data_IF_204336812797
#
_entry.id   IF_204336812797
#
_cell.length_a   1.000
_cell.length_b   1.000
_cell.length_c   1.000
_cell.angle_alpha   90.00
_cell.angle_beta   90.00
_cell.angle_gamma   90.00
#
_symmetry.space_group_name_H-M   'P 1'
#
loop_
_entity.id
_entity.type
_entity.pdbx_description
1 polymer ?
#
# COMPACT_ATOMS: atom_id res chain seq x y z
N UNK A 1 2.73 18.35 -3.85
CA UNK A 1 2.03 17.33 -3.92
C UNK A 1 2.63 16.10 -3.98
N UNK A 2 2.01 15.31 -3.04
CA UNK A 2 2.81 13.85 -3.04
C UNK A 2 2.53 12.71 -3.79
N UNK A 3 3.04 11.75 -3.80
CA UNK A 3 3.19 10.96 -5.00
C UNK A 3 3.48 9.28 -4.01
N UNK A 4 2.53 8.60 -3.87
CA UNK A 4 2.98 6.95 -3.41
C UNK A 4 2.98 6.09 -4.20
N UNK A 5 3.64 4.81 -3.97
CA UNK A 5 3.31 3.63 -5.21
C UNK A 5 2.41 3.03 -4.21
N UNK A 6 1.96 1.96 -4.60
CA UNK A 6 0.76 0.85 -4.32
C UNK A 6 1.14 -0.24 -4.62
N UNK A 7 1.46 -1.07 -3.88
CA UNK A 7 1.66 -2.74 -3.77
C UNK A 7 0.16 -3.28 -3.80
N UNK A 8 -0.07 -3.88 -4.76
CA UNK A 8 -0.99 -4.67 -5.14
C UNK A 8 -0.72 -6.01 -5.41
N UNK A 9 -1.27 -7.18 -3.78
CA UNK A 9 -1.53 -7.88 -3.87
C UNK A 9 -3.00 -8.56 -3.90
N UNK A 10 -3.24 -10.09 -4.22
CA UNK A 10 -4.52 -10.88 -3.62
C UNK A 10 -4.52 -11.64 -2.88
N UNK A 11 -4.90 -12.16 -1.88
CA UNK A 11 -4.99 -12.65 -0.96
C UNK A 11 -5.79 -14.04 -0.90
N UNK A 12 -6.12 -15.06 -0.60
CA UNK A 12 -6.61 -16.31 -0.69
C UNK A 12 -7.56 -16.30 -0.81
N UNK A 13 -8.45 -15.13 -0.47
CA UNK A 13 -10.18 -15.08 -0.84
C UNK A 13 -10.50 -14.33 -2.08
N UNK A 14 -9.38 -13.95 -2.81
CA UNK A 14 -9.69 -13.31 -4.15
C UNK A 14 -9.77 -11.59 -3.61
N UNK A 15 -9.44 -11.52 -2.69
CA UNK A 15 -9.65 -9.82 -2.47
C UNK A 15 -8.37 -9.16 -2.80
N UNK A 16 -8.01 -7.98 -3.41
CA UNK A 16 -6.86 -7.17 -3.57
C UNK A 16 -6.41 -6.43 -2.03
N UNK A 17 -5.14 -6.63 -2.19
CA UNK A 17 -4.87 -5.62 -0.99
C UNK A 17 -3.89 -4.83 -1.38
N UNK A 18 -3.48 -3.86 -0.87
CA UNK A 18 -3.12 -2.75 -1.33
C UNK A 18 -2.41 -2.18 -0.08
N UNK A 19 -0.74 -1.86 -0.20
CA UNK A 19 -0.41 -1.47 0.61
C UNK A 19 0.79 -0.10 0.04
N UNK A 20 1.19 0.59 0.66
CA UNK A 20 1.78 1.53 0.98
C UNK A 20 3.25 1.91 1.49
N UNK A 21 4.12 1.52 1.09
CA UNK A 21 5.72 1.36 1.38
C UNK A 21 5.98 2.28 2.19
N UNK A 22 5.94 4.01 1.24
CA UNK A 22 5.90 5.09 1.93
C UNK A 22 5.28 5.24 3.45
N UNK A 23 4.37 4.65 3.74
CA UNK A 23 3.22 4.77 4.66
C UNK A 23 3.44 3.76 5.65
N UNK A 24 4.10 4.16 6.73
CA UNK A 24 4.17 2.27 7.54
C UNK A 24 2.55 2.20 8.46
N UNK A 25 2.70 0.84 7.99
CA UNK A 25 1.15 0.41 8.43
C UNK A 25 0.27 0.91 7.41
N UNK A 26 0.19 1.52 6.63
CA UNK A 26 -0.81 1.82 5.65
C UNK A 26 -1.43 0.77 4.78
N UNK A 27 -2.40 0.34 4.44
CA UNK A 27 -2.81 -0.79 3.81
C UNK A 27 -4.62 -0.49 4.07
N UNK A 28 -4.66 -1.56 3.10
CA UNK A 28 -6.36 -2.12 2.51
C UNK A 28 -6.51 -2.83 1.85
N UNK A 29 -7.88 -2.85 1.76
CA UNK A 29 -8.31 -4.34 0.81
C UNK A 29 -9.81 -3.58 0.11
N UNK A 30 -9.79 -4.48 -1.25
CA UNK A 30 -11.36 -3.94 -1.66
C UNK A 30 -11.37 -5.11 -2.68
N UNK A 31 -12.88 -5.42 -3.42
CA UNK A 31 -13.27 -6.72 -4.14
C UNK A 31 -12.80 -6.58 -5.66
N UNK A 32 -12.63 -5.13 -6.12
CA UNK A 32 -11.66 -4.82 -7.29
C UNK A 32 -10.73 -4.03 -7.14
N UNK A 33 -9.81 -3.70 -8.90
CA UNK A 33 -8.96 -3.33 -8.67
C UNK A 33 -9.39 -1.28 -8.20
N UNK A 34 -10.51 -1.05 -8.90
CA UNK A 34 -11.31 0.14 -8.91
C UNK A 34 -11.45 0.42 -7.08
N UNK A 35 -12.37 0.21 -6.70
CA UNK A 35 -12.53 -0.40 -5.06
C UNK A 35 -11.44 -0.22 -4.29
N UNK A 36 -10.31 -0.76 -4.73
CA UNK A 36 -9.18 -0.57 -4.21
C UNK A 36 -8.63 0.24 -4.05
N UNK A 37 -8.34 1.06 -5.11
CA UNK A 37 -7.92 2.49 -5.15
C UNK A 37 -8.46 3.80 -4.82
N UNK A 38 -9.99 3.06 -4.67
CA UNK A 38 -10.52 3.86 -3.88
C UNK A 38 -10.01 4.14 -2.43
N UNK A 39 -10.41 3.08 -2.07
CA UNK A 39 -9.82 2.62 -0.55
C UNK A 39 -8.30 3.15 -0.42
N UNK A 40 -7.63 3.18 -1.15
CA UNK A 40 -5.96 3.12 -0.94
C UNK A 40 -6.56 4.76 -0.86
N UNK A 41 -6.80 5.55 -1.83
CA UNK A 41 -6.50 6.86 -1.48
C UNK A 41 -7.21 7.35 -0.39
N UNK A 42 -8.49 6.48 -0.12
CA UNK A 42 -8.88 7.33 1.55
C UNK A 42 -7.66 6.86 2.57
N UNK A 43 -7.45 5.59 2.54
CA UNK A 43 -6.57 5.63 4.04
C UNK A 43 -5.12 6.44 3.58
N UNK A 44 -4.68 6.50 2.84
CA UNK A 44 -3.74 7.41 2.32
C UNK A 44 -3.84 8.78 2.97
N UNK A 45 -4.88 9.28 2.79
CA UNK A 45 -6.00 10.34 3.63
C UNK A 45 -5.39 10.38 4.69
N UNK A 46 -5.70 9.47 5.53
CA UNK A 46 -5.88 8.98 6.79
C UNK A 46 -5.07 9.27 7.45
N UNK A 47 -3.56 8.28 7.23
CA UNK A 47 -2.52 8.31 7.16
C UNK A 47 -1.62 9.39 7.42
N UNK A 48 -1.89 10.06 6.45
CA UNK A 48 -1.35 11.21 6.40
C UNK A 48 -1.83 12.59 7.65
N UNK A 49 -2.84 12.33 7.51
CA UNK A 49 -3.87 13.11 8.48
C UNK A 49 -3.26 12.77 10.18
N UNK A 50 -2.92 11.95 10.35
CA UNK A 50 -2.71 11.17 11.63
C UNK A 50 -1.11 11.63 12.04
N UNK A 51 -0.33 10.93 11.00
CA UNK A 51 1.19 11.12 11.27
C UNK A 51 1.90 12.25 10.61
N UNK A 52 1.11 12.78 9.76
CA UNK A 52 1.56 13.85 8.92
C UNK A 52 2.77 13.50 7.98
N UNK A 53 3.19 14.55 7.13
CA UNK A 53 4.27 14.55 6.41
C UNK A 53 5.35 14.11 6.58
N UNK A 54 5.97 14.14 8.36
CA UNK A 54 7.50 13.63 8.70
C UNK A 54 7.01 12.31 8.78
N UNK A 55 6.24 11.17 8.49
CA UNK A 55 6.27 9.84 9.18
C UNK A 55 6.74 9.38 7.98
N UNK A 56 7.07 9.38 6.79
CA UNK A 56 7.43 8.45 6.29
C UNK A 56 9.26 9.14 6.08
N UNK A 57 9.88 7.81 6.60
CA UNK A 57 11.37 7.19 6.02
C UNK A 57 11.91 6.55 5.51
N UNK A 58 10.95 6.10 4.55
CA UNK A 58 11.46 4.91 3.82
C UNK A 58 11.13 5.12 2.23
N UNK A 59 11.76 4.86 1.49
CA UNK A 59 11.82 5.59 0.31
C UNK A 59 11.89 3.78 -0.63
N UNK A 60 10.74 3.87 -1.52
CA UNK A 60 10.26 3.05 -2.30
C UNK A 60 11.34 2.68 -3.66
N UNK A 61 11.85 1.77 -3.34
CA UNK A 61 13.05 1.58 -4.82
C UNK A 61 12.40 -0.09 -5.66
N UNK A 62 12.11 -0.88 -5.16
CA UNK A 62 11.63 -1.96 -6.25
C UNK A 62 10.83 -3.16 -5.00
N UNK A 63 10.97 -4.04 -6.43
CA UNK A 63 10.90 -5.22 -5.73
C UNK A 63 11.51 -6.72 -5.96
N UNK A 64 12.03 -7.57 -5.67
CA UNK A 64 13.07 -8.33 -5.98
C UNK A 64 12.43 -9.95 -5.88
N UNK A 65 12.52 -10.91 -6.97
CA UNK A 65 12.09 -12.04 -6.18
C UNK A 65 13.23 -13.17 -5.51
N UNK A 66 13.08 -13.59 -5.42
CA UNK A 66 14.13 -14.50 -4.63
C UNK A 66 13.54 -16.41 -4.48
N UNK A 67 14.08 -17.35 -4.59
CA UNK A 67 13.88 -18.68 -5.03
C UNK A 67 13.95 -19.31 -4.28
N UNK A 68 13.71 -20.03 -3.01
CA UNK A 68 14.01 -20.81 -2.12
C UNK A 68 13.96 -22.31 -2.01
N UNK A 69 14.28 -23.25 -1.85
CA UNK A 69 14.31 -24.67 -1.96
C UNK A 69 14.20 -24.77 -0.88
N UNK A 70 13.00 -25.70 -0.41
CA UNK A 70 12.28 -25.50 0.99
C UNK A 70 11.80 -27.67 0.93
#
# INVERSE_FOLDING_TARGET
MAQFDVIIERDEDGLYVGSIPQLIGCHTQGRSLDELMERVREAAELCLEVEGASAQSLEFIGIQRITIVA
#
